data_IF_742990660678
#
_entry.id   IF_742990660678
#
_cell.length_a   1.000
_cell.length_b   1.000
_cell.length_c   1.000
_cell.angle_alpha   90.00
_cell.angle_beta   90.00
_cell.angle_gamma   90.00
#
_symmetry.space_group_name_H-M   'P 1'
#
loop_
_entity.id
_entity.type
_entity.pdbx_description
1 polymer ?
#
# COMPACT_ATOMS: atom_id res chain seq x y z
N UNK A 1 18.90 20.73 -72.93
CA UNK A 1 17.76 21.27 -72.80
C UNK A 1 16.54 20.10 -71.71
N UNK A 2 16.88 18.94 -72.96
CA UNK A 2 16.44 17.30 -72.54
C UNK A 2 16.32 17.16 -71.25
N UNK A 3 17.90 17.58 -70.53
CA UNK A 3 18.85 16.83 -69.35
C UNK A 3 18.25 17.70 -68.20
N UNK A 4 17.99 18.98 -68.67
CA UNK A 4 17.40 20.17 -67.36
C UNK A 4 15.82 19.55 -67.16
N UNK A 5 15.07 19.66 -68.09
CA UNK A 5 13.41 19.09 -67.69
C UNK A 5 13.83 17.42 -67.21
N UNK A 6 14.63 16.69 -67.57
CA UNK A 6 14.61 15.34 -66.79
C UNK A 6 14.89 15.50 -65.32
N UNK A 7 16.37 16.30 -65.34
CA UNK A 7 16.62 16.98 -63.99
C UNK A 7 15.37 17.29 -63.37
N UNK A 8 15.02 18.29 -63.26
CA UNK A 8 13.51 18.99 -62.63
C UNK A 8 12.87 17.99 -62.51
N UNK A 9 12.02 17.19 -63.39
CA UNK A 9 11.25 15.80 -63.19
C UNK A 9 11.49 14.92 -62.26
N UNK A 10 12.35 14.74 -61.80
CA UNK A 10 13.18 13.43 -61.26
C UNK A 10 13.07 14.30 -59.78
N UNK A 11 13.69 16.13 -59.38
CA UNK A 11 13.64 16.65 -58.19
C UNK A 11 12.23 16.80 -58.28
N UNK A 12 11.16 17.10 -58.72
CA UNK A 12 9.97 17.18 -58.58
C UNK A 12 8.92 16.30 -57.73
N UNK A 13 9.71 14.36 -58.75
CA UNK A 13 9.07 13.57 -58.55
C UNK A 13 9.63 13.22 -57.12
N UNK A 14 10.73 13.54 -56.34
CA UNK A 14 11.54 13.43 -54.96
C UNK A 14 10.98 14.06 -54.08
N UNK A 15 10.45 15.34 -54.34
CA UNK A 15 9.90 15.78 -53.67
C UNK A 15 8.53 15.79 -53.24
N UNK A 16 7.84 14.97 -54.67
CA UNK A 16 6.22 14.22 -54.11
C UNK A 16 6.57 12.95 -53.05
N UNK A 17 7.77 12.10 -53.53
CA UNK A 17 7.78 11.18 -52.44
C UNK A 17 8.03 11.37 -51.17
N UNK A 18 8.80 12.42 -51.06
CA UNK A 18 8.87 12.78 -49.52
C UNK A 18 7.99 13.58 -48.71
N UNK A 19 7.27 14.31 -49.72
CA UNK A 19 5.82 14.74 -48.57
C UNK A 19 5.16 13.60 -48.68
N UNK A 20 4.70 12.74 -49.44
CA UNK A 20 4.35 11.39 -48.93
C UNK A 20 4.52 10.30 -47.85
N UNK A 21 5.98 10.51 -47.95
CA UNK A 21 6.85 10.15 -46.70
C UNK A 21 6.25 10.57 -45.63
N UNK A 22 6.89 11.85 -45.56
CA UNK A 22 6.53 12.83 -44.11
C UNK A 22 4.95 13.05 -43.82
N UNK A 23 4.14 12.85 -44.64
CA UNK A 23 2.53 12.82 -44.23
C UNK A 23 2.30 11.33 -43.56
N UNK A 24 2.82 10.40 -44.31
CA UNK A 24 2.69 9.17 -43.05
C UNK A 24 3.25 9.07 -41.88
N UNK A 25 4.40 9.93 -41.67
CA UNK A 25 4.98 9.88 -40.52
C UNK A 25 4.49 10.62 -39.76
N UNK A 26 3.96 11.36 -40.37
CA UNK A 26 2.92 12.71 -39.46
C UNK A 26 1.88 11.68 -38.48
N UNK A 27 1.42 11.37 -39.82
CA UNK A 27 0.04 10.52 -38.96
C UNK A 27 0.36 9.48 -38.28
N UNK A 28 1.29 8.98 -38.76
CA UNK A 28 1.97 7.56 -37.25
C UNK A 28 2.35 8.28 -35.96
N UNK A 29 2.44 9.25 -35.75
CA UNK A 29 3.19 10.20 -34.65
C UNK A 29 2.06 10.57 -34.29
N UNK A 30 1.22 11.33 -35.13
CA UNK A 30 -0.14 11.59 -34.24
C UNK A 30 -0.83 10.19 -34.02
N UNK A 31 -0.85 9.28 -34.31
CA UNK A 31 -1.84 7.93 -33.83
C UNK A 31 -0.68 7.50 -32.56
N UNK A 32 0.74 7.54 -32.35
CA UNK A 32 1.90 7.55 -31.22
C UNK A 32 1.00 8.50 -30.03
N UNK A 33 1.17 9.65 -30.57
CA UNK A 33 0.55 10.37 -29.29
C UNK A 33 -0.67 10.58 -28.72
N UNK A 34 -1.76 10.46 -29.69
CA UNK A 34 -2.86 9.47 -28.99
C UNK A 34 -2.84 8.44 -27.86
N UNK A 35 -2.35 7.21 -28.57
CA UNK A 35 -1.96 6.48 -27.78
C UNK A 35 -1.16 6.72 -26.30
N UNK A 36 -0.30 7.21 -26.49
CA UNK A 36 0.72 7.86 -24.92
C UNK A 36 -0.18 8.72 -24.33
N UNK A 37 -0.87 9.66 -24.81
CA UNK A 37 -2.14 10.38 -24.12
C UNK A 37 -3.28 9.53 -22.99
N UNK A 38 -2.99 8.68 -24.00
CA UNK A 38 -4.27 7.78 -23.14
C UNK A 38 -3.82 6.61 -21.79
N UNK A 39 -2.60 6.23 -22.35
CA UNK A 39 -2.02 5.74 -21.74
C UNK A 39 -1.52 5.88 -20.60
N UNK A 40 -0.79 7.37 -20.55
CA UNK A 40 -0.59 8.80 -19.41
C UNK A 40 -1.82 8.89 -18.44
N UNK A 41 -2.82 9.10 -18.84
CA UNK A 41 -4.25 8.99 -18.43
C UNK A 41 -4.26 8.04 -17.95
N UNK A 42 -4.52 6.76 -17.89
CA UNK A 42 -4.55 5.64 -17.48
C UNK A 42 -3.77 5.23 -16.21
N UNK A 43 -2.38 5.96 -16.56
CA UNK A 43 -1.17 5.85 -15.52
C UNK A 43 -1.90 6.48 -14.33
N UNK A 44 -1.96 7.84 -14.48
CA UNK A 44 -2.44 9.03 -13.68
C UNK A 44 -3.63 8.21 -12.38
N UNK A 45 -4.99 8.05 -12.99
CA UNK A 45 -5.75 6.82 -12.80
C UNK A 45 -5.35 6.11 -11.68
N UNK A 46 -4.22 4.96 -12.40
CA UNK A 46 -3.70 3.83 -11.07
C UNK A 46 -2.95 4.36 -10.60
N UNK A 47 -1.95 5.73 -10.10
CA UNK A 47 -1.63 6.46 -9.41
C UNK A 47 -2.65 6.27 -8.29
N UNK A 48 -3.53 7.63 -8.62
CA UNK A 48 -4.45 7.92 -7.80
C UNK A 48 -4.96 6.32 -7.33
N UNK A 49 -5.45 5.76 -7.88
CA UNK A 49 -6.16 4.54 -7.38
C UNK A 49 -5.54 4.12 -6.05
N UNK A 50 -3.62 3.97 -6.21
CA UNK A 50 -2.70 3.40 -5.84
C UNK A 50 -2.73 4.32 -4.32
N UNK A 51 -2.39 5.25 -4.24
CA UNK A 51 -2.42 6.27 -3.55
C UNK A 51 -3.65 6.06 -2.34
N UNK A 52 -4.91 5.91 -2.78
CA UNK A 52 -6.26 5.79 -2.06
C UNK A 52 -5.89 4.67 -1.03
N UNK A 53 -5.50 3.69 -1.94
CA UNK A 53 -5.47 2.03 -1.39
C UNK A 53 -4.72 2.12 -0.39
N UNK A 54 -3.01 2.58 -0.62
CA UNK A 54 -1.82 3.17 0.42
C UNK A 54 -2.23 4.05 1.78
N UNK A 55 -3.37 5.06 1.75
CA UNK A 55 -3.75 5.84 2.55
C UNK A 55 -4.88 5.08 3.45
N UNK A 56 -5.57 4.20 2.83
CA UNK A 56 -6.66 3.11 3.23
C UNK A 56 -5.74 2.10 4.28
N UNK A 57 -4.98 1.43 3.60
CA UNK A 57 -3.91 0.93 4.58
C UNK A 57 -3.33 1.20 5.55
N UNK A 58 -2.78 2.33 5.41
CA UNK A 58 -2.12 2.88 6.68
C UNK A 58 -2.88 3.45 7.84
N UNK A 59 -4.21 3.92 7.33
CA UNK A 59 -5.48 3.95 8.51
C UNK A 59 -5.41 2.65 9.09
N UNK A 60 -5.61 1.55 8.00
CA UNK A 60 -5.56 0.34 8.95
C UNK A 60 -4.85 -0.22 9.57
N UNK A 61 -3.46 0.44 8.93
CA UNK A 61 -2.48 -0.23 10.19
C UNK A 61 -2.22 0.29 11.38
N UNK A 62 -2.71 1.49 11.45
CA UNK A 62 -3.12 2.64 12.76
C UNK A 62 -4.18 2.16 13.41
N UNK A 63 -5.29 2.08 13.43
CA UNK A 63 -6.13 1.22 13.84
C UNK A 63 -5.83 -0.07 14.63
N UNK A 64 -4.83 -0.68 13.61
CA UNK A 64 -4.73 -2.33 14.05
C UNK A 64 -3.80 -1.97 15.25
N UNK A 65 -3.04 -1.31 15.48
CA UNK A 65 -1.55 -0.58 16.02
C UNK A 65 -2.33 0.20 17.31
N UNK A 66 -3.53 0.98 17.61
CA UNK A 66 -3.93 1.53 18.54
C UNK A 66 -5.10 0.02 19.12
N UNK A 67 -5.46 -0.64 18.76
CA UNK A 67 -6.05 -2.01 19.33
C UNK A 67 -5.42 -2.69 20.02
N UNK A 68 -3.66 -3.22 19.27
CA UNK A 68 -2.89 -3.83 19.79
C UNK A 68 -2.50 -3.21 20.66
N UNK A 69 -2.32 -2.05 21.06
CA UNK A 69 -2.11 -1.33 22.40
C UNK A 69 -2.81 -1.42 23.15
N UNK A 70 -4.39 -1.14 23.36
CA UNK A 70 -5.24 -1.58 24.17
C UNK A 70 -5.38 -2.75 25.10
N UNK A 71 -4.79 -4.29 23.34
CA UNK A 71 -5.22 -5.60 24.16
C UNK A 71 -4.15 -5.69 25.14
N UNK A 72 -3.04 -5.24 24.75
CA UNK A 72 -1.57 -5.23 25.44
C UNK A 72 -1.75 -4.41 27.25
N UNK A 73 -2.45 -3.28 27.25
CA UNK A 73 -2.86 -2.88 28.05
C UNK A 73 -3.82 -3.49 29.29
N UNK A 74 -4.72 -3.84 28.05
CA UNK A 74 -6.05 -4.74 29.15
C UNK A 74 -5.20 -6.33 29.56
N UNK A 75 -4.11 -6.65 28.54
CA UNK A 75 -3.42 -8.30 29.45
C UNK A 75 -2.90 -8.29 30.43
N UNK A 76 -2.21 -6.81 30.59
CA UNK A 76 -1.00 -6.18 31.56
C UNK A 76 -2.07 -6.19 33.03
N UNK A 77 -2.86 -5.66 32.53
CA UNK A 77 -4.15 -5.04 33.87
C UNK A 77 -4.54 -6.80 34.38
N UNK A 78 -4.98 -7.58 33.37
CA UNK A 78 -5.33 -8.83 33.61
C UNK A 78 -4.19 -9.56 34.52
N UNK A 79 -3.20 -9.67 34.48
CA UNK A 79 -1.90 -9.75 35.03
C UNK A 79 -1.71 -9.95 36.54
N UNK A 80 -1.51 -8.43 36.53
CA UNK A 80 -1.76 -7.63 37.80
C UNK A 80 -2.55 -8.09 38.61
N UNK A 81 -4.04 -8.24 37.80
CA UNK A 81 -5.49 -8.86 38.95
C UNK A 81 -5.15 -10.00 39.37
N UNK A 82 -4.54 -10.55 38.55
CA UNK A 82 -4.18 -12.23 38.93
C UNK A 82 -3.26 -12.17 39.75
N UNK A 83 -2.21 -12.18 39.64
CA UNK A 83 -1.28 -11.39 40.78
C UNK A 83 -2.02 -11.68 42.03
N UNK A 84 -2.54 -10.44 42.27
CA UNK A 84 -3.38 -9.61 43.47
C UNK A 84 -3.76 -11.11 44.06
N UNK A 85 -4.64 -11.29 42.87
CA UNK A 85 -5.50 -12.63 43.44
C UNK A 85 -4.94 -13.96 44.06
N UNK A 86 -3.99 -14.07 43.42
CA UNK A 86 -2.55 -15.28 43.82
C UNK A 86 -2.07 -14.66 45.08
N UNK A 87 -1.81 -13.60 45.25
CA UNK A 87 -1.31 -13.12 46.42
C UNK A 87 -2.55 -13.17 47.64
N UNK A 88 -4.19 -12.52 47.19
CA UNK A 88 -4.70 -12.95 48.22
C UNK A 88 -5.30 -14.55 48.74
N UNK A 89 -4.81 -15.10 47.98
CA UNK A 89 -5.07 -16.60 48.13
C UNK A 89 -4.26 -17.37 48.67
N UNK A 90 -2.99 -17.18 48.44
CA UNK A 90 -1.99 -17.58 49.41
C UNK A 90 -1.90 -17.15 51.03
N UNK A 91 -2.12 -15.61 51.05
CA UNK A 91 -2.35 -14.92 52.30
C UNK A 91 -3.70 -16.35 53.14
N UNK A 92 -4.66 -16.32 52.55
CA UNK A 92 -5.70 -16.55 52.78
C UNK A 92 -5.21 -18.71 53.50
N UNK A 93 -4.61 -19.15 52.42
CA UNK A 93 -4.36 -20.40 52.65
C UNK A 93 -3.32 -20.14 54.29
N UNK A 94 -2.15 -19.42 54.05
CA UNK A 94 -1.31 -19.43 55.20
C UNK A 94 -1.96 -19.16 56.62
N UNK A 95 -3.23 -18.42 56.33
CA UNK A 95 -4.11 -18.18 57.61
C UNK A 95 -4.92 -19.04 57.83
N UNK A 96 -5.02 -19.97 57.13
CA UNK A 96 -6.09 -21.80 57.09
C UNK A 96 -4.87 -22.52 57.88
N UNK A 97 -3.76 -22.27 57.41
CA UNK A 97 -2.10 -23.33 57.74
C UNK A 97 -2.65 -23.09 59.63
N UNK A 98 -2.37 -21.21 59.45
CA UNK A 98 -1.72 -21.23 61.03
C UNK A 98 -2.55 -21.34 62.05
N UNK A 99 -4.38 -21.67 61.94
CA UNK A 99 -5.68 -22.08 62.29
C UNK A 99 -5.56 -23.41 62.81
N UNK A 100 -5.48 -24.17 61.63
CA UNK A 100 -5.39 -25.57 61.59
C UNK A 100 -4.63 -26.55 62.85
N UNK A 101 -3.46 -26.25 62.76
CA UNK A 101 -2.36 -26.66 63.33
C UNK A 101 -2.55 -26.54 65.34
N UNK A 102 -2.61 -24.96 64.89
CA UNK A 102 -3.18 -24.77 66.33
C UNK A 102 -5.02 -25.55 67.01
N UNK A 103 -5.65 -25.52 66.48
CA UNK A 103 -6.94 -26.30 66.31
C UNK A 103 -6.38 -27.58 66.93
N UNK A 104 -5.78 -28.42 65.92
CA UNK A 104 -4.97 -29.67 65.84
C UNK A 104 -3.69 -29.94 67.03
N UNK A 105 -3.29 -28.78 67.96
CA UNK A 105 -2.47 -29.27 69.00
C UNK A 105 -3.34 -28.68 69.77
N UNK A 106 -4.67 -27.90 70.05
CA UNK A 106 -5.15 -28.17 71.46
C UNK A 106 -5.82 -29.42 71.81
N UNK A 107 -6.02 -30.44 71.05
CA UNK A 107 -6.26 -32.00 71.50
C UNK A 107 -5.29 -32.52 71.93
#
# INVERSE_FOLDING_TARGET
MESHVVNLTDKIQKLIDQYTLDKKKIEELETQNAQLTEENFQLFSQIEENSQISANQTDQLNALQNEFNALEAKYNDLQKMLSGFESMAEGAIKKIDSIFPLIEGGE
#
